data_IF_128586728678
#
_entry.id   IF_128586728678
#
_cell.length_a   1.000
_cell.length_b   1.000
_cell.length_c   1.000
_cell.angle_alpha   90.00
_cell.angle_beta   90.00
_cell.angle_gamma   90.00
#
_symmetry.space_group_name_H-M   'P 1'
#
loop_
_entity.id
_entity.type
_entity.pdbx_description
1 polymer ?
#
# COMPACT_ATOMS: atom_id res chain seq x y z
N UNK A 1 -14.37 -22.69 20.57
CA UNK A 1 -13.00 -23.52 21.18
C UNK A 1 -11.74 -22.95 19.69
N UNK A 2 -12.11 -22.29 18.38
CA UNK A 2 -11.09 -22.17 17.10
C UNK A 2 -10.47 -20.86 17.50
N UNK A 3 -11.15 -20.00 18.13
CA UNK A 3 -10.28 -18.66 18.23
C UNK A 3 -9.42 -19.02 19.25
N UNK A 4 -9.75 -19.51 20.31
CA UNK A 4 -8.37 -19.83 21.26
C UNK A 4 -7.19 -20.44 21.06
N UNK A 5 -7.48 -21.23 19.99
CA UNK A 5 -6.21 -22.44 19.69
C UNK A 5 -5.73 -21.49 18.19
N UNK A 6 -6.57 -20.86 17.53
CA UNK A 6 -5.49 -19.74 16.66
C UNK A 6 -4.54 -18.66 17.37
N UNK A 7 -5.14 -18.15 18.69
CA UNK A 7 -4.59 -17.47 19.22
C UNK A 7 -3.13 -18.15 20.49
N UNK A 8 -3.55 -19.43 20.74
CA UNK A 8 -2.32 -20.02 21.06
C UNK A 8 -1.05 -20.37 19.88
N UNK A 9 -1.26 -20.96 19.18
CA UNK A 9 -0.54 -21.13 18.11
C UNK A 9 0.56 -20.15 17.50
N UNK A 10 -0.19 -18.97 17.48
CA UNK A 10 0.03 -17.59 17.65
C UNK A 10 1.08 -17.09 18.33
N UNK A 11 0.78 -17.86 19.46
CA UNK A 11 1.76 -17.16 20.55
C UNK A 11 3.04 -18.18 20.71
N UNK A 12 2.72 -19.44 20.54
CA UNK A 12 3.40 -21.17 20.45
C UNK A 12 4.81 -20.39 19.29
N UNK A 13 4.32 -20.01 18.20
CA UNK A 13 5.06 -20.00 16.95
C UNK A 13 6.73 -18.60 17.15
N UNK A 14 5.83 -18.12 17.93
CA UNK A 14 6.80 -16.74 18.47
C UNK A 14 8.28 -16.96 19.87
N UNK A 15 7.58 -18.00 20.41
CA UNK A 15 8.27 -18.64 21.49
C UNK A 15 9.62 -19.20 20.81
N UNK A 16 9.35 -20.04 19.88
CA UNK A 16 10.43 -21.25 18.67
C UNK A 16 11.61 -20.83 18.35
N UNK A 17 11.74 -19.15 18.28
CA UNK A 17 13.21 -18.75 17.65
C UNK A 17 14.69 -19.34 18.66
N UNK A 18 14.97 -19.79 17.99
CA UNK A 18 16.25 -20.83 17.60
C UNK A 18 17.13 -20.45 16.67
N UNK A 19 18.17 -19.16 16.95
CA UNK A 19 19.18 -19.50 16.00
C UNK A 19 19.60 -20.39 15.15
N UNK A 20 19.25 -20.62 13.81
CA UNK A 20 19.87 -21.97 13.32
C UNK A 20 21.49 -21.53 13.10
N UNK A 21 22.35 -22.54 14.00
CA UNK A 21 23.77 -22.28 13.55
C UNK A 21 24.34 -22.41 12.05
N UNK A 22 25.52 -21.71 11.97
CA UNK A 22 26.53 -21.78 10.72
C UNK A 22 26.65 -23.07 9.99
N UNK A 23 26.54 -23.19 9.15
CA UNK A 23 27.16 -24.48 8.37
C UNK A 23 28.28 -24.59 7.48
N UNK A 24 29.91 -24.52 7.68
CA UNK A 24 31.11 -24.54 7.00
C UNK A 24 30.81 -24.83 5.72
N UNK A 25 32.06 -24.96 4.93
CA UNK A 25 31.91 -24.64 3.66
C UNK A 25 32.94 -25.71 3.21
N UNK A 26 32.09 -26.36 1.70
CA UNK A 26 32.87 -27.17 0.75
C UNK A 26 32.66 -26.64 -0.65
N UNK A 27 34.05 -27.13 -1.24
CA UNK A 27 34.42 -26.23 -2.73
C UNK A 27 35.07 -25.92 -3.44
N UNK A 28 36.53 -26.20 -3.39
CA UNK A 28 37.56 -25.65 -3.74
C UNK A 28 38.04 -26.04 -5.63
N UNK A 29 38.46 -24.62 -6.15
CA UNK A 29 38.83 -24.34 -7.44
C UNK A 29 40.33 -24.14 -7.65
N UNK A 30 41.43 -24.32 -8.11
CA UNK A 30 42.85 -23.86 -7.58
C UNK A 30 42.89 -23.22 -9.17
N UNK A 31 43.54 -21.77 -9.31
CA UNK A 31 44.31 -21.40 -10.19
C UNK A 31 45.45 -20.35 -9.10
N UNK A 32 46.67 -20.84 -9.22
CA UNK A 32 48.20 -19.94 -9.01
C UNK A 32 48.43 -18.42 -9.70
N UNK A 33 49.35 -17.92 -9.29
CA UNK A 33 49.44 -16.36 -8.63
C UNK A 33 50.35 -15.35 -9.59
N UNK A 34 49.68 -13.96 -9.52
CA UNK A 34 50.45 -13.10 -9.53
C UNK A 34 50.96 -12.27 -8.59
N UNK A 35 52.03 -11.35 -8.50
CA UNK A 35 52.72 -10.47 -7.31
C UNK A 35 52.26 -9.27 -7.53
N UNK A 36 52.27 -8.89 -6.27
CA UNK A 36 52.35 -6.84 -6.10
C UNK A 36 51.99 -6.76 -5.00
N UNK A 37 53.04 -6.31 -3.90
CA UNK A 37 52.75 -5.62 -2.50
C UNK A 37 52.06 -4.37 -3.01
N UNK A 38 51.43 -3.82 -1.68
CA UNK A 38 51.47 -3.25 -0.53
C UNK A 38 50.48 -2.87 0.55
N UNK A 39 50.97 -3.29 1.40
CA UNK A 39 50.01 -2.47 3.34
C UNK A 39 49.22 -1.47 3.04
N UNK A 40 47.93 -1.86 3.79
CA UNK A 40 48.05 -1.23 5.28
C UNK A 40 46.08 -0.99 4.92
N UNK A 41 45.71 -0.93 5.98
CA UNK A 41 44.15 -0.37 6.62
C UNK A 41 43.33 -0.95 7.23
N UNK A 42 43.13 -0.53 8.16
CA UNK A 42 42.07 -1.79 9.15
C UNK A 42 40.13 -2.23 9.23
N UNK A 43 39.74 -3.37 9.22
CA UNK A 43 38.82 -3.23 8.70
C UNK A 43 37.80 -3.42 9.64
N UNK A 44 36.22 -2.76 9.72
CA UNK A 44 34.87 -3.11 9.90
C UNK A 44 33.83 -2.37 9.30
N UNK A 45 32.86 -3.05 8.56
CA UNK A 45 32.82 -4.21 8.67
C UNK A 45 31.20 -4.20 8.98
N UNK A 46 30.44 -3.76 7.72
CA UNK A 46 28.99 -3.30 7.82
C UNK A 46 28.15 -4.61 7.95
N UNK A 47 27.61 -5.41 8.97
CA UNK A 47 26.61 -6.16 9.44
C UNK A 47 25.33 -5.38 9.16
N UNK A 48 24.44 -6.35 7.83
CA UNK A 48 23.02 -5.81 7.49
C UNK A 48 22.27 -5.97 8.20
N UNK A 49 21.59 -4.99 8.83
CA UNK A 49 19.99 -4.78 9.40
C UNK A 49 19.43 -6.04 9.20
N UNK A 50 18.93 -7.11 9.96
CA UNK A 50 17.68 -7.83 9.18
C UNK A 50 16.20 -7.14 8.59
N UNK A 51 16.12 -7.11 7.68
CA UNK A 51 14.93 -7.07 7.26
C UNK A 51 13.27 -7.94 8.31
N UNK A 52 12.72 -6.59 8.82
CA UNK A 52 11.62 -7.79 9.97
C UNK A 52 10.33 -7.49 9.14
N UNK A 53 10.15 -8.29 8.22
CA UNK A 53 9.03 -8.49 7.00
C UNK A 53 7.90 -9.54 8.16
N UNK A 54 6.98 -8.97 8.80
CA UNK A 54 6.15 -9.33 9.64
C UNK A 54 5.19 -9.78 8.07
N UNK A 55 5.16 -10.78 6.94
CA UNK A 55 3.96 -11.48 6.29
C UNK A 55 3.32 -12.67 6.87
N UNK A 56 2.07 -11.93 7.06
CA UNK A 56 1.08 -12.98 7.83
C UNK A 56 0.42 -13.78 6.85
N UNK A 57 0.43 -14.81 5.85
CA UNK A 57 -0.28 -15.20 4.89
C UNK A 57 -0.73 -16.14 5.11
N UNK A 58 -2.20 -15.57 5.06
CA UNK A 58 -3.48 -16.56 5.35
C UNK A 58 -3.62 -17.28 4.49
N UNK A 59 -2.86 -18.06 3.51
CA UNK A 59 -3.14 -18.59 2.51
C UNK A 59 -3.26 -20.65 2.84
N UNK A 60 -4.45 -20.26 3.74
CA UNK A 60 -4.87 -21.78 4.40
C UNK A 60 -6.54 -21.63 4.36
N UNK A 61 -6.42 -22.19 3.10
CA UNK A 61 -8.18 -22.45 1.99
C UNK A 61 -8.44 -21.03 1.64
N UNK A 62 -7.97 -21.64 -0.34
CA UNK A 62 -9.10 -20.85 -1.07
C UNK A 62 -10.66 -20.25 -1.27
N UNK A 63 -11.01 -19.26 -0.55
CA UNK A 63 -12.32 -19.25 -0.82
C UNK A 63 -13.14 -19.62 -1.84
N UNK A 64 -13.64 -20.86 -1.89
CA UNK A 64 -14.55 -21.34 -2.68
C UNK A 64 -15.91 -20.15 -2.88
N UNK A 65 -16.01 -20.42 -4.37
CA UNK A 65 -16.69 -18.99 -4.83
C UNK A 65 -16.31 -17.99 -4.15
N UNK A 66 -16.51 -16.42 -5.11
CA UNK A 66 -16.18 -15.57 -5.09
C UNK A 66 -17.38 -14.81 -4.28
N UNK A 67 -17.26 -14.34 -2.96
CA UNK A 67 -17.99 -13.75 -2.62
C UNK A 67 -19.37 -13.06 -3.06
N UNK A 68 -20.40 -13.35 -3.07
CA UNK A 68 -21.37 -12.36 -3.57
C UNK A 68 -21.06 -11.09 -3.10
N UNK A 69 -21.48 -9.94 -3.66
CA UNK A 69 -20.78 -8.71 -3.02
C UNK A 69 -22.26 -8.46 -1.99
N UNK A 70 -23.64 -8.84 -1.88
CA UNK A 70 -23.94 -8.99 -1.14
C UNK A 70 -24.03 -9.23 0.68
N UNK A 71 -22.45 -9.44 0.55
CA UNK A 71 -21.42 -9.04 2.24
C UNK A 71 -21.39 -8.33 2.55
N UNK A 72 -21.33 -7.18 1.43
CA UNK A 72 -20.60 -5.81 1.82
C UNK A 72 -22.01 -4.56 1.81
N UNK A 73 -21.28 -3.88 3.05
CA UNK A 73 -22.74 -2.83 2.96
C UNK A 73 -22.65 -1.84 1.88
N UNK A 74 -23.86 -1.23 0.96
CA UNK A 74 -23.83 -0.96 -0.56
C UNK A 74 -23.33 -1.43 -1.34
N UNK A 75 -23.24 -2.92 -1.10
CA UNK A 75 -23.17 -3.89 -2.29
C UNK A 75 -24.46 -4.18 -3.30
N UNK A 76 -25.49 -3.78 -2.96
CA UNK A 76 -27.01 -3.66 -3.66
C UNK A 76 -26.79 -2.68 -4.86
N UNK A 77 -25.90 -1.36 -4.46
CA UNK A 77 -26.00 -0.28 -5.81
C UNK A 77 -25.05 -0.97 -6.84
N UNK A 78 -23.84 -1.76 -6.82
CA UNK A 78 -22.85 -1.96 -7.86
C UNK A 78 -23.08 -3.49 -7.94
N UNK A 79 -24.31 -4.47 -7.35
CA UNK A 79 -24.51 -5.31 -8.24
C UNK A 79 -24.62 -5.92 -9.24
N UNK A 80 -25.28 -5.13 -10.58
CA UNK A 80 -24.95 -5.39 -11.62
C UNK A 80 -23.39 -4.95 -11.80
N UNK A 81 -22.66 -4.66 -11.66
CA UNK A 81 -20.92 -4.10 -11.99
C UNK A 81 -20.55 -5.92 -11.69
N UNK A 82 -21.19 -5.96 -10.45
CA UNK A 82 -20.42 -7.72 -10.44
C UNK A 82 -21.03 -8.61 -11.64
N UNK A 83 -22.16 -8.43 -12.07
CA UNK A 83 -22.67 -9.40 -12.90
C UNK A 83 -22.07 -9.33 -14.16
N UNK A 84 -21.99 -7.94 -14.57
CA UNK A 84 -21.36 -7.54 -16.06
C UNK A 84 -20.10 -7.95 -15.80
N UNK A 85 -19.21 -7.90 -15.05
CA UNK A 85 -18.16 -8.40 -15.42
C UNK A 85 -17.17 -10.10 -14.58
N UNK A 86 -18.82 -10.43 -14.02
CA UNK A 86 -18.78 -11.93 -13.73
C UNK A 86 -18.26 -12.23 -12.61
N UNK A 87 -17.41 -11.07 -12.02
CA UNK A 87 -16.75 -11.58 -10.78
C UNK A 87 -15.21 -11.50 -10.95
N UNK A 88 -14.79 -11.12 -12.24
CA UNK A 88 -13.18 -10.82 -13.10
C UNK A 88 -12.94 -9.55 -12.41
N UNK A 89 -12.91 -8.89 -11.78
CA UNK A 89 -12.50 -7.99 -10.57
C UNK A 89 -10.76 -7.84 -10.90
N UNK A 90 -9.76 -6.92 -11.11
CA UNK A 90 -8.60 -7.14 -11.22
C UNK A 90 -8.20 -6.78 -9.83
N UNK A 91 -6.85 -7.17 -9.44
CA UNK A 91 -6.36 -7.14 -8.19
C UNK A 91 -6.13 -5.81 -7.87
N UNK A 92 -6.47 -4.75 -6.86
CA UNK A 92 -6.29 -3.58 -6.51
C UNK A 92 -5.33 -3.56 -5.03
N UNK A 93 -4.34 -2.70 -5.13
CA UNK A 93 -3.71 -2.53 -3.86
C UNK A 93 -3.90 -0.84 -3.27
N UNK A 94 -3.90 -0.39 -1.77
CA UNK A 94 -4.13 0.94 -1.54
C UNK A 94 -3.11 1.09 -0.89
N UNK A 95 -1.87 2.03 -1.25
CA UNK A 95 -0.87 2.33 -0.26
C UNK A 95 -0.79 3.70 0.00
N UNK A 96 -0.94 3.53 1.60
CA UNK A 96 -0.93 4.26 2.53
C UNK A 96 0.11 4.78 2.94
N UNK A 97 1.26 5.59 2.57
CA UNK A 97 2.10 6.13 3.07
C UNK A 97 2.39 7.04 4.25
N UNK A 98 3.13 6.59 5.68
CA UNK A 98 2.96 7.34 6.96
C UNK A 98 4.04 7.58 7.52
N UNK A 99 4.10 9.02 8.18
CA UNK A 99 5.26 9.71 8.53
C UNK A 99 4.85 10.59 9.88
N UNK A 100 5.11 9.62 10.89
CA UNK A 100 4.32 10.03 12.62
C UNK A 100 3.25 11.14 12.47
N UNK A 101 1.91 10.33 12.07
CA UNK A 101 0.81 10.85 12.07
C UNK A 101 0.24 9.66 12.78
N UNK A 102 -0.02 10.30 14.21
CA UNK A 102 -0.52 10.22 15.22
C UNK A 102 -1.75 10.41 15.96
N UNK A 103 -2.53 11.14 14.94
CA UNK A 103 -3.66 11.14 14.87
C UNK A 103 -4.74 10.31 14.00
N UNK A 104 -4.60 10.08 13.03
CA UNK A 104 -5.17 9.98 11.45
C UNK A 104 -4.58 8.30 11.71
N UNK A 105 -3.09 7.34 11.70
CA UNK A 105 -2.94 6.63 11.39
C UNK A 105 -3.93 5.50 11.42
N UNK A 106 -4.92 5.48 12.45
CA UNK A 106 -5.57 3.97 12.57
C UNK A 106 -7.09 4.00 11.86
N UNK A 107 -7.63 5.57 12.32
CA UNK A 107 -8.65 6.05 11.39
C UNK A 107 -8.56 5.70 10.06
N UNK A 108 -7.33 5.78 8.89
CA UNK A 108 -7.32 6.12 7.58
C UNK A 108 -7.50 4.01 7.05
N UNK A 109 -6.90 3.19 8.10
CA UNK A 109 -6.61 1.91 8.06
C UNK A 109 -7.97 1.20 7.74
N UNK A 110 -9.05 1.49 8.95
CA UNK A 110 -10.29 1.52 9.24
C UNK A 110 -10.87 1.63 8.04
N UNK A 111 -10.72 3.03 7.51
CA UNK A 111 -11.69 3.65 6.47
C UNK A 111 -11.39 3.02 5.18
N UNK A 112 -10.17 2.43 4.87
CA UNK A 112 -9.87 1.66 3.63
C UNK A 112 -10.04 0.06 3.79
N UNK A 113 -10.07 -0.60 5.33
CA UNK A 113 -10.84 -1.69 5.10
C UNK A 113 -12.16 -1.38 4.75
N UNK A 114 -12.81 -0.34 5.19
CA UNK A 114 -14.25 -0.28 4.05
C UNK A 114 -14.71 -0.50 3.09
N UNK A 115 -13.69 -0.03 2.15
CA UNK A 115 -13.52 0.41 0.83
C UNK A 115 -14.25 -0.97 0.16
N UNK A 116 -15.28 -1.36 -0.69
CA UNK A 116 -15.68 -2.52 -1.01
C UNK A 116 -15.17 -2.41 -2.63
N UNK A 117 -14.87 -3.90 -2.30
CA UNK A 117 -14.07 -4.66 -3.04
C UNK A 117 -14.58 -5.87 -2.95
N UNK A 118 -13.51 -6.99 -4.17
CA UNK A 118 -14.13 -8.51 -3.37
C UNK A 118 -12.34 -8.74 -2.65
N UNK A 119 -12.98 -8.91 -1.66
CA UNK A 119 -11.51 -9.09 -0.21
C UNK A 119 -10.66 -9.68 -0.58
N UNK A 120 -10.26 -11.20 -1.32
CA UNK A 120 -9.08 -11.70 -2.36
C UNK A 120 -8.97 -11.23 -3.07
N UNK A 121 -9.40 -10.04 -3.52
CA UNK A 121 -8.22 -9.01 -4.96
C UNK A 121 -8.21 -7.49 -4.14
N UNK A 122 -8.00 -7.17 -3.17
CA UNK A 122 -7.81 -5.55 -2.42
C UNK A 122 -6.91 -6.37 -1.55
N UNK A 123 -5.25 -5.41 -1.50
CA UNK A 123 -4.53 -5.20 -0.48
C UNK A 123 -4.39 -3.63 0.21
N UNK A 124 -4.30 -3.79 1.19
CA UNK A 124 -3.87 -2.07 1.70
C UNK A 124 -2.80 -2.49 2.37
N UNK A 125 -1.67 -1.66 1.60
CA UNK A 125 -0.31 -2.13 2.22
C UNK A 125 -0.22 -0.43 2.92
N UNK A 126 0.48 -0.75 4.17
CA UNK A 126 0.50 0.36 5.13
C UNK A 126 2.10 0.66 5.17
N UNK A 127 2.54 1.68 4.69
CA UNK A 127 4.23 2.12 4.76
C UNK A 127 4.55 2.98 5.23
N UNK A 128 5.01 2.40 6.83
CA UNK A 128 5.13 3.59 8.06
C UNK A 128 6.41 4.20 8.07
N UNK A 129 7.14 5.32 7.75
CA UNK A 129 8.27 5.42 7.87
C UNK A 129 8.47 6.49 9.67
N UNK A 130 7.60 6.48 10.20
CA UNK A 130 7.51 7.00 11.60
C UNK A 130 8.21 6.26 12.24
N UNK A 131 9.02 7.54 13.39
CA UNK A 131 10.35 6.72 14.04
C UNK A 131 9.70 7.13 15.50
N UNK A 132 8.61 7.72 15.72
CA UNK A 132 8.28 7.16 17.06
C UNK A 132 7.82 6.15 17.85
N UNK A 133 8.21 5.75 18.45
CA UNK A 133 7.67 3.99 18.91
C UNK A 133 6.41 4.57 19.42
N UNK A 134 5.59 5.36 20.36
CA UNK A 134 4.50 5.68 20.22
C UNK A 134 3.68 5.85 18.83
N UNK A 135 3.97 6.13 17.79
CA UNK A 135 3.00 6.37 16.73
C UNK A 135 3.06 4.84 15.97
N UNK A 136 4.40 3.96 16.25
CA UNK A 136 4.78 2.91 15.43
C UNK A 136 3.62 1.71 16.22
N UNK A 137 3.69 2.14 17.38
CA UNK A 137 2.80 1.28 18.24
C UNK A 137 0.76 1.27 17.63
N UNK A 138 0.66 2.38 17.24
CA UNK A 138 -0.41 2.62 17.26
C UNK A 138 -0.84 2.14 15.37
N UNK A 139 0.13 2.31 14.72
CA UNK A 139 -0.32 1.83 13.47
C UNK A 139 -0.07 -0.10 13.75
N UNK A 140 0.80 -0.48 14.45
CA UNK A 140 0.98 -2.13 14.30
C UNK A 140 -0.40 -2.40 15.69
N UNK A 141 -0.92 -2.19 16.14
CA UNK A 141 -2.54 -2.09 16.75
C UNK A 141 -3.69 -2.47 15.80
N UNK A 142 -3.86 -1.01 14.98
CA UNK A 142 -4.42 -0.88 13.90
C UNK A 142 -4.37 -1.63 13.21
N UNK A 143 -3.00 -2.23 12.49
CA UNK A 143 -3.17 -3.50 11.26
C UNK A 143 -3.38 -4.47 12.23
N UNK A 144 -3.20 -4.86 13.13
CA UNK A 144 -3.36 -6.35 13.90
C UNK A 144 -4.90 -6.62 13.98
N UNK A 145 -5.38 -5.42 14.37
CA UNK A 145 -7.21 -5.15 14.54
C UNK A 145 -7.97 -5.67 13.67
N UNK A 146 -7.38 -5.02 11.74
CA UNK A 146 -7.63 -5.23 11.10
C UNK A 146 -7.09 -6.88 10.31
N UNK A 147 -6.35 -7.55 10.56
CA UNK A 147 -5.88 -8.65 10.41
C UNK A 147 -7.59 -9.99 10.82
N UNK A 148 -7.14 -9.05 12.19
CA UNK A 148 -8.08 -10.44 13.33
C UNK A 148 -9.61 -10.16 12.38
N UNK A 149 -9.93 -8.81 11.65
CA UNK A 149 -11.22 -9.14 11.14
C UNK A 149 -11.14 -9.29 9.84
N UNK A 150 -10.08 -9.77 9.52
CA UNK A 150 -10.09 -10.79 8.00
C UNK A 150 -9.91 -9.87 7.33
N UNK A 151 -9.35 -8.68 7.06
CA UNK A 151 -8.99 -7.45 6.19
C UNK A 151 -7.66 -7.97 5.55
N UNK A 152 -7.25 -8.80 4.08
CA UNK A 152 -6.24 -8.59 3.84
C UNK A 152 -4.93 -6.96 3.88
N UNK A 153 -4.31 -6.77 5.19
CA UNK A 153 -3.14 -5.67 5.12
C UNK A 153 -1.93 -6.47 5.05
N UNK A 154 -1.09 -5.72 4.62
CA UNK A 154 0.36 -5.48 4.78
C UNK A 154 0.97 -4.34 5.81
N UNK A 155 1.90 -4.82 6.35
CA UNK A 155 2.76 -3.40 6.98
C UNK A 155 4.12 -3.82 6.53
N UNK A 156 4.30 -2.58 6.13
CA UNK A 156 6.29 -2.45 5.36
C UNK A 156 6.21 -1.50 6.32
N UNK A 157 7.81 -1.34 7.06
CA UNK A 157 8.53 -0.22 7.21
C UNK A 157 10.07 -0.45 6.61
N UNK A 158 11.00 0.72 6.64
CA UNK A 158 11.62 0.82 6.48
C UNK A 158 12.57 1.78 7.09
N UNK A 159 14.06 1.52 6.88
CA UNK A 159 15.17 1.34 8.32
C UNK A 159 15.70 3.12 7.46
N UNK A 160 16.22 2.79 5.94
CA UNK A 160 16.19 4.38 5.45
C UNK A 160 15.16 4.79 4.82
N UNK A 161 15.16 6.00 5.27
CA UNK A 161 14.01 7.23 4.54
C UNK A 161 14.60 7.70 3.08
N UNK A 162 15.27 7.21 2.35
CA UNK A 162 15.47 7.54 0.95
C UNK A 162 14.45 7.44 0.00
N UNK A 163 14.11 9.30 -0.74
CA UNK A 163 13.56 9.08 -1.20
C UNK A 163 12.01 9.51 -0.95
N UNK A 164 11.78 9.46 0.42
CA UNK A 164 10.68 9.69 1.53
C UNK A 164 9.56 9.57 0.99
N UNK A 165 8.53 10.03 0.57
CA UNK A 165 7.01 8.95 0.47
C UNK A 165 7.30 8.34 -0.67
N UNK A 166 7.71 9.18 -1.92
CA UNK A 166 8.11 8.07 -3.11
C UNK A 166 8.89 6.74 -3.29
N UNK A 167 10.26 7.41 -2.16
CA UNK A 167 10.60 5.62 -1.96
C UNK A 167 9.96 5.05 -1.13
N UNK A 168 8.83 5.28 -0.26
CA UNK A 168 8.11 4.03 0.95
C UNK A 168 7.59 3.42 -0.39
N UNK A 169 7.00 4.23 -1.46
CA UNK A 169 5.97 3.90 -2.58
C UNK A 169 6.49 3.00 -3.22
N UNK A 170 7.52 3.06 -3.80
CA UNK A 170 8.71 1.65 -4.57
C UNK A 170 8.75 0.94 -3.85
N UNK A 171 9.40 0.49 -2.54
CA UNK A 171 9.64 -0.34 -1.89
C UNK A 171 8.62 -1.28 -1.66
N UNK A 172 7.10 -0.73 -1.39
CA UNK A 172 6.59 -0.82 -1.02
C UNK A 172 5.66 -1.73 -1.79
N UNK A 173 5.95 -1.50 -3.69
CA UNK A 173 5.25 -2.07 -4.48
C UNK A 173 6.46 -3.42 -4.98
N UNK A 174 8.01 -3.05 -4.79
CA UNK A 174 8.47 -4.13 -4.72
C UNK A 174 8.66 -5.37 -4.25
N UNK A 175 7.48 -5.62 -3.22
CA UNK A 175 7.29 -6.53 -1.90
C UNK A 175 5.84 -7.00 -2.68
N UNK A 176 5.32 -7.03 -3.57
CA UNK A 176 4.04 -7.42 -4.43
C UNK A 176 4.04 -7.47 -5.97
N UNK A 177 5.27 -7.23 -6.41
CA UNK A 177 5.66 -6.93 -8.00
C UNK A 177 5.12 -8.75 -8.28
N UNK A 178 5.42 -9.50 -7.63
CA UNK A 178 4.88 -11.28 -8.13
C UNK A 178 3.27 -11.56 -7.84
N UNK A 179 2.59 -10.50 -7.37
CA UNK A 179 1.28 -10.74 -6.90
C UNK A 179 0.18 -10.22 -8.23
N UNK A 180 0.53 -9.93 -9.05
CA UNK A 180 -0.23 -9.82 -9.80
C UNK A 180 -1.34 -8.85 -9.71
N UNK A 181 -1.00 -7.29 -8.96
CA UNK A 181 -1.61 -6.01 -8.78
C UNK A 181 -1.65 -5.20 -10.21
N UNK A 182 -2.87 -4.81 -10.67
CA UNK A 182 -3.05 -3.97 -11.73
C UNK A 182 -3.12 -2.49 -11.43
N UNK A 183 -3.79 -2.58 -10.54
CA UNK A 183 -3.95 -1.03 -10.23
C UNK A 183 -3.69 -0.69 -8.44
N UNK A 184 -3.52 0.56 -8.16
CA UNK A 184 -2.44 1.72 -6.82
C UNK A 184 -3.17 2.82 -6.61
N UNK A 185 -4.16 2.58 -5.61
CA UNK A 185 -4.40 3.77 -5.05
C UNK A 185 -3.56 4.48 -4.06
N UNK A 186 -3.14 5.54 -3.67
CA UNK A 186 -2.31 6.23 -2.81
C UNK A 186 -3.35 6.92 -2.12
N UNK A 187 -3.41 6.83 -0.83
CA UNK A 187 -4.10 8.03 0.23
C UNK A 187 -2.98 8.77 1.64
N UNK A 188 -3.10 9.83 1.72
CA UNK A 188 -2.32 10.30 2.82
C UNK A 188 -3.12 9.88 3.84
N UNK A 189 -2.92 9.99 5.45
CA UNK A 189 -3.27 9.26 6.32
C UNK A 189 -4.39 10.29 6.92
N UNK A 190 -4.34 11.25 6.49
CA UNK A 190 -5.90 12.71 6.56
C UNK A 190 -6.89 12.18 5.63
N UNK A 191 -7.07 11.87 4.63
CA UNK A 191 -7.81 11.04 3.83
C UNK A 191 -9.10 10.40 4.44
N UNK A 192 -10.15 10.55 3.92
CA UNK A 192 -11.69 9.35 4.04
C UNK A 192 -11.78 8.62 2.79
N UNK A 193 -11.44 7.79 2.19
CA UNK A 193 -11.75 7.17 0.91
C UNK A 193 -13.55 6.58 1.32
N UNK A 194 -13.90 7.20 0.18
CA UNK A 194 -15.52 6.55 0.26
C UNK A 194 -15.83 5.15 0.09
N UNK A 195 -16.41 4.94 0.71
CA UNK A 195 -17.21 2.71 0.75
C UNK A 195 -16.91 2.17 -1.16
N UNK A 196 -17.38 2.98 -1.94
CA UNK A 196 -17.58 3.35 -3.32
C UNK A 196 -16.44 3.35 -4.60
N UNK A 197 -15.27 3.80 -3.70
CA UNK A 197 -14.24 4.18 -4.42
C UNK A 197 -13.62 3.46 -5.67
N UNK A 198 -13.33 2.18 -5.65
CA UNK A 198 -13.06 1.61 -6.45
C UNK A 198 -14.26 1.60 -7.55
N UNK A 199 -15.06 1.12 -7.51
CA UNK A 199 -16.19 0.97 -7.92
C UNK A 199 -16.52 2.57 -8.84
N UNK A 200 -16.15 3.51 -8.54
CA UNK A 200 -16.24 5.04 -9.05
C UNK A 200 -14.87 5.40 -9.93
N UNK A 201 -13.62 4.41 -9.61
CA UNK A 201 -12.32 4.63 -10.39
C UNK A 201 -12.07 3.66 -10.96
N UNK A 202 -11.51 2.46 -10.97
CA UNK A 202 -10.89 1.22 -11.38
C UNK A 202 -12.26 1.10 -12.28
N UNK A 203 -13.26 0.60 -12.61
CA UNK A 203 -14.43 0.24 -13.33
C UNK A 203 -14.13 1.18 -14.51
N UNK A 204 -13.84 2.42 -14.45
CA UNK A 204 -13.73 3.16 -15.50
C UNK A 204 -12.33 3.17 -16.40
N UNK A 205 -12.00 2.97 -15.50
CA UNK A 205 -10.06 2.51 -15.97
C UNK A 205 -10.03 0.68 -17.11
N UNK A 206 -10.68 -0.03 -16.39
CA UNK A 206 -11.19 -1.35 -16.69
C UNK A 206 -11.95 -0.86 -18.57
N UNK A 207 -12.80 0.10 -18.57
CA UNK A 207 -12.93 0.27 -19.71
C UNK A 207 -12.37 1.23 -21.12
N UNK A 208 -11.33 1.34 -20.78
CA UNK A 208 -10.45 2.32 -21.49
C UNK A 208 -8.97 1.90 -20.98
N UNK A 209 -8.42 0.91 -21.58
CA UNK A 209 -6.32 0.70 -21.30
C UNK A 209 -5.49 1.91 -21.60
N UNK A 210 -5.82 2.86 -22.05
CA UNK A 210 -5.35 3.84 -22.47
C UNK A 210 -5.36 4.84 -21.34
N UNK A 211 -6.01 4.73 -20.14
CA UNK A 211 -6.42 5.19 -19.33
C UNK A 211 -4.85 4.85 -17.91
N UNK A 212 -4.36 5.89 -17.40
CA UNK A 212 -2.75 5.48 -17.07
C UNK A 212 -3.19 6.04 -15.39
N UNK A 213 -4.17 7.00 -15.48
CA UNK A 213 -4.91 7.24 -13.55
C UNK A 213 -5.72 7.76 -13.58
N UNK A 214 -6.30 8.21 -13.01
CA UNK A 214 -7.76 8.52 -12.28
C UNK A 214 -7.67 9.21 -11.03
N UNK A 215 -7.45 10.61 -11.34
CA UNK A 215 -7.28 11.36 -9.84
C UNK A 215 -9.34 12.10 -8.98
N UNK A 216 -8.99 11.69 -8.14
CA UNK A 216 -10.05 12.27 -7.58
C UNK A 216 -10.13 13.45 -7.01
N UNK A 217 -11.34 14.66 -7.03
CA UNK A 217 -10.98 15.64 -5.86
C UNK A 217 -11.07 15.36 -4.68
N UNK A 218 -9.97 16.58 -4.27
CA UNK A 218 -10.25 16.66 -2.46
C UNK A 218 -11.50 17.55 -2.11
N UNK A 219 -11.86 17.01 -1.35
CA UNK A 219 -13.02 17.75 -0.01
C UNK A 219 -12.80 18.31 1.50
N UNK A 220 -12.74 19.42 1.64
CA UNK A 220 -12.00 20.14 2.82
C UNK A 220 -13.12 20.10 3.71
N UNK A 221 -12.96 19.07 4.99
CA UNK A 221 -13.91 19.38 6.29
C UNK A 221 -13.64 20.61 6.89
N UNK A 222 -12.65 21.37 7.03
CA UNK A 222 -12.13 22.45 7.77
C UNK A 222 -12.42 23.85 7.21
N UNK A 223 -13.43 24.78 6.74
CA UNK A 223 -13.43 26.26 6.40
C UNK A 223 -14.35 26.76 7.49
N UNK A 224 -13.97 27.03 8.50
CA UNK A 224 -14.70 27.70 9.76
C UNK A 224 -14.07 29.60 10.21
N UNK A 225 -12.60 29.46 9.71
CA UNK A 225 -12.81 31.10 9.09
C UNK A 225 -12.17 30.93 8.08
N UNK A 226 -12.00 32.80 7.21
CA UNK A 226 -11.98 33.42 6.38
C UNK A 226 -10.82 32.83 5.66
N UNK A 227 -10.00 32.36 6.57
CA UNK A 227 -8.22 31.83 5.76
C UNK A 227 -8.86 30.96 5.47
N UNK A 228 -9.38 30.19 5.68
CA UNK A 228 -9.33 28.47 5.56
C UNK A 228 -10.76 28.40 4.45
N UNK A 229 -11.76 28.96 4.54
CA UNK A 229 -12.58 29.50 3.50
C UNK A 229 -12.18 29.72 2.32
N UNK A 230 -11.06 30.94 2.14
CA UNK A 230 -10.70 31.64 1.50
C UNK A 230 -9.47 30.11 0.19
N UNK A 231 -8.81 29.93 1.59
CA UNK A 231 -8.17 28.55 0.85
C UNK A 231 -8.85 27.46 0.35
N UNK A 232 -10.10 26.66 0.96
CA UNK A 232 -11.09 26.32 0.26
C UNK A 232 -11.69 26.26 -0.93
N UNK A 233 -12.01 27.95 -1.31
CA UNK A 233 -12.41 28.17 -2.89
C UNK A 233 -11.16 28.27 -3.23
N UNK A 234 -9.93 28.80 -3.39
CA UNK A 234 -9.04 28.62 -4.11
C UNK A 234 -8.40 27.20 -4.60
N UNK A 235 -8.56 26.06 -3.68
CA UNK A 235 -8.46 24.32 -4.09
C UNK A 235 -9.52 23.68 -4.48
N UNK A 236 -10.86 24.64 -4.55
CA UNK A 236 -12.34 24.30 -4.99
C UNK A 236 -12.41 24.30 -6.65
N UNK A 237 -11.53 25.71 -6.66
CA UNK A 237 -11.79 26.22 -8.42
C UNK A 237 -10.70 25.50 -8.65
N UNK A 238 -8.93 24.70 -8.46
CA UNK A 238 -8.95 24.17 -9.17
C UNK A 238 -9.00 22.60 -9.41
N UNK A 239 -9.57 21.99 -8.49
CA UNK A 239 -10.07 20.20 -8.47
C UNK A 239 -11.13 20.83 -9.22
N UNK A 240 -12.56 21.22 -8.78
CA UNK A 240 -13.76 20.97 -9.73
C UNK A 240 -13.77 22.03 -10.96
N UNK A 241 -13.08 22.97 -11.15
CA UNK A 241 -13.14 23.42 -12.21
C UNK A 241 -11.83 23.01 -13.29
N UNK A 242 -10.70 23.47 -13.05
CA UNK A 242 -9.45 23.18 -13.83
C UNK A 242 -9.04 22.11 -14.09
N UNK A 243 -8.91 20.98 -13.07
CA UNK A 243 -8.54 19.89 -13.20
C UNK A 243 -10.02 19.01 -14.52
N UNK A 244 -10.90 19.41 -13.90
CA UNK A 244 -11.61 18.75 -14.83
C UNK A 244 -12.14 19.05 -15.49
N UNK A 245 -12.16 20.53 -16.52
CA UNK A 245 -12.17 21.21 -17.98
C UNK A 245 -10.96 20.65 -18.26
N UNK A 246 -9.46 20.44 -17.92
CA UNK A 246 -8.39 19.95 -18.49
C UNK A 246 -8.48 18.14 -18.95
N UNK A 247 -9.08 17.36 -18.30
CA UNK A 247 -9.00 16.23 -18.26
C UNK A 247 -10.47 15.80 -19.22
N UNK A 248 -11.49 17.23 -19.53
CA UNK A 248 -13.08 16.99 -20.22
C UNK A 248 -12.41 17.16 -21.78
N UNK A 249 -11.41 18.36 -21.85
CA UNK A 249 -10.55 18.69 -23.31
C UNK A 249 -9.29 17.85 -23.54
N UNK A 250 -8.89 16.58 -22.76
CA UNK A 250 -8.04 15.45 -23.16
C UNK A 250 -6.66 16.33 -23.00
N UNK A 251 -6.46 17.45 -22.39
CA UNK A 251 -5.72 17.97 -21.71
C UNK A 251 -4.26 17.10 -20.71
N UNK A 252 -3.24 17.56 -20.73
CA UNK A 252 -2.51 17.06 -19.45
C UNK A 252 -3.04 17.95 -18.18
N UNK A 253 -3.26 17.15 -17.24
CA UNK A 253 -2.82 17.87 -15.91
C UNK A 253 -2.74 16.68 -14.89
N UNK A 254 -2.08 17.02 -13.60
CA UNK A 254 -0.93 16.61 -12.66
C UNK A 254 -2.04 15.57 -11.93
N UNK A 255 -0.80 14.64 -11.64
CA UNK A 255 -1.31 13.67 -10.21
C UNK A 255 -0.81 14.17 -9.31
N UNK A 256 -2.17 14.60 -7.76
CA UNK A 256 -1.94 15.48 -6.65
C UNK A 256 -0.80 14.87 -5.83
N UNK A 257 -0.60 13.97 -5.90
CA UNK A 257 0.43 12.87 -4.76
C UNK A 257 -0.41 11.91 -4.20
N UNK A 258 -2.13 11.89 -4.17
CA UNK A 258 -3.08 11.50 -3.32
C UNK A 258 -4.24 10.76 -3.69
N UNK A 259 -5.45 10.14 -3.32
CA UNK A 259 -6.40 10.40 -3.88
C UNK A 259 -6.61 10.21 -4.97
N UNK A 260 -5.92 9.01 -5.59
CA UNK A 260 -6.08 8.69 -7.17
C UNK A 260 -5.81 7.50 -7.16
N UNK A 261 -5.93 6.97 -8.77
CA UNK A 261 -5.72 5.29 -8.82
C UNK A 261 -4.30 5.61 -10.35
N UNK A 262 -3.58 4.68 -9.65
CA UNK A 262 -2.65 4.49 -11.25
C UNK A 262 -2.90 2.89 -11.58
N UNK A 263 -3.13 2.69 -13.01
CA UNK A 263 -2.18 1.77 -13.76
C UNK A 263 -0.92 1.49 -13.49
N UNK A 264 -0.60 0.36 -12.94
CA UNK A 264 0.62 -0.07 -12.14
C UNK A 264 1.38 -0.67 -13.48
N UNK A 265 0.90 -0.63 -14.43
CA UNK A 265 1.65 -0.54 -15.72
C UNK A 265 2.11 0.54 -16.15
N UNK A 266 1.12 1.73 -16.15
CA UNK A 266 1.72 2.74 -16.73
C UNK A 266 2.61 3.90 -15.78
N UNK A 267 2.94 3.05 -14.77
CA UNK A 267 4.01 3.51 -13.80
C UNK A 267 5.59 3.10 -14.22
N UNK A 268 5.46 1.69 -14.39
CA UNK A 268 6.76 0.99 -14.62
C UNK A 268 6.47 1.73 -15.89
N UNK A 269 6.06 1.41 -17.03
CA UNK A 269 6.42 2.16 -18.39
C UNK A 269 6.82 3.22 -18.91
N UNK A 270 6.55 4.62 -17.88
CA UNK A 270 7.18 5.28 -17.23
C UNK A 270 8.77 5.83 -16.63
N UNK A 271 9.01 4.31 -16.31
CA UNK A 271 10.21 4.51 -14.90
C UNK A 271 9.91 4.50 -13.57
N UNK A 272 8.96 4.22 -13.19
CA UNK A 272 8.37 4.10 -11.45
C UNK A 272 8.41 5.34 -11.10
N UNK A 273 8.44 5.73 -10.05
CA UNK A 273 8.01 6.40 -8.93
C UNK A 273 9.82 7.32 -8.58
N UNK A 274 9.74 8.34 -9.78
CA UNK A 274 11.04 9.40 -9.22
C UNK A 274 11.22 10.00 -8.00
N UNK A 275 12.14 10.30 -7.18
CA UNK A 275 12.39 10.67 -5.65
C UNK A 275 12.38 12.26 -5.63
N UNK A 276 13.37 12.65 -7.32
CA UNK A 276 14.62 13.89 -7.11
C UNK A 276 12.77 14.90 -7.51
N UNK A 277 12.75 16.10 -6.69
CA UNK A 277 11.69 16.75 -6.61
C UNK A 277 12.13 17.79 -5.68
#
# INVERSE_FOLDING_TARGET
>A
MRRRQRAADAKQQLSGLKPRAAGAPAGSVHAVPANGSSRGGAANGAAKGAELAIVVDTRGTAPSDPVKPSGVPGASKYGHLTDLYRGEFPKVMIQLPMYNEDAHCDLIIQRCCKVMWPSHRILIQVCDDSTREAVRKKVDAAVISALEKGHNVQLVRRDNRSGFKAGAMVDGMKRVEDQGFEYVAIFDADFEPPEDFFYQTVVHMMRDDNLAFVQTRWTFTNSNSLLTWAQKVGLEFHFAVEQRARSFLGQFFNFNGTAGVWRIKAINDAGGWESDT
#
